data_IF_996465649170
#
_entry.id   IF_996465649170
#
_cell.length_a   1.000
_cell.length_b   1.000
_cell.length_c   1.000
_cell.angle_alpha   90.00
_cell.angle_beta   90.00
_cell.angle_gamma   90.00
#
_symmetry.space_group_name_H-M   'P 1'
#
loop_
_entity.id
_entity.type
_entity.pdbx_description
1 polymer ?
#
# COMPACT_ATOMS: atom_id res chain seq x y z
N UNK A 1 16.07 20.08 45.88
CA UNK A 1 15.36 19.92 44.58
C UNK A 1 14.72 18.55 44.44
N UNK A 2 13.57 18.24 44.59
CA UNK A 2 12.93 17.05 44.54
C UNK A 2 13.13 16.44 43.14
N UNK A 3 14.08 15.37 43.10
CA UNK A 3 14.30 14.71 41.57
C UNK A 3 13.25 13.98 41.81
N UNK A 4 12.00 13.97 41.38
CA UNK A 4 10.77 12.92 40.61
C UNK A 4 11.72 12.07 39.86
N UNK A 5 12.00 10.40 40.51
CA UNK A 5 12.37 9.58 40.27
C UNK A 5 11.77 9.17 38.64
N UNK A 6 11.81 10.02 37.78
CA UNK A 6 11.31 9.66 36.49
C UNK A 6 11.25 7.83 35.93
N UNK A 7 10.17 7.34 36.14
CA UNK A 7 9.71 5.90 35.57
C UNK A 7 9.52 6.05 34.44
N UNK A 8 10.01 5.53 33.62
CA UNK A 8 9.64 5.21 31.76
C UNK A 8 8.58 4.22 31.73
N UNK A 9 7.47 4.64 31.43
CA UNK A 9 6.20 3.80 31.17
C UNK A 9 6.29 3.22 30.56
N UNK A 10 5.07 1.75 31.18
CA UNK A 10 5.04 0.62 30.86
C UNK A 10 5.45 0.04 29.03
N UNK A 11 6.29 -0.66 29.03
CA UNK A 11 6.41 -0.93 26.88
C UNK A 11 4.75 -1.42 26.50
N UNK A 12 3.61 -2.15 27.26
CA UNK A 12 2.53 -1.93 27.20
C UNK A 12 1.61 -2.20 28.18
N UNK A 13 0.09 -1.81 27.87
CA UNK A 13 -0.81 -1.54 28.69
C UNK A 13 -1.93 -2.21 28.39
N UNK A 14 -2.69 -3.30 28.97
CA UNK A 14 -3.99 -3.95 28.75
C UNK A 14 -4.96 -3.12 28.73
N UNK A 15 -6.29 -3.10 28.23
CA UNK A 15 -7.55 -2.65 28.19
C UNK A 15 -8.52 -3.23 27.68
N UNK A 16 -9.91 -2.97 28.37
CA UNK A 16 -10.80 -3.96 27.87
C UNK A 16 -11.64 -2.71 26.72
N UNK A 17 -12.06 -3.29 25.57
CA UNK A 17 -12.87 -2.86 24.57
C UNK A 17 -13.46 -4.07 24.32
N UNK A 18 -15.02 -3.26 24.31
CA UNK A 18 -16.27 -3.88 24.08
C UNK A 18 -16.45 -5.49 24.84
N UNK A 19 -15.52 -5.39 25.98
CA UNK A 19 -15.48 -7.13 27.09
C UNK A 19 -14.40 -7.71 26.15
N UNK A 20 -13.57 -7.57 25.78
CA UNK A 20 -12.41 -7.84 24.95
C UNK A 20 -10.79 -7.06 25.63
N UNK A 21 -10.15 -8.36 25.72
CA UNK A 21 -8.93 -7.92 26.56
C UNK A 21 -8.12 -7.46 25.09
N UNK A 22 -7.15 -6.31 25.18
CA UNK A 22 -6.47 -5.63 23.94
C UNK A 22 -4.89 -4.98 24.68
N UNK A 23 -4.04 -5.64 24.26
CA UNK A 23 -2.54 -5.02 24.51
C UNK A 23 -2.28 -3.94 23.79
N UNK A 24 -2.27 -2.54 24.42
CA UNK A 24 -1.79 -1.67 23.41
C UNK A 24 -0.59 -1.27 23.79
N UNK A 25 0.74 -1.13 22.89
CA UNK A 25 2.27 -1.29 23.11
C UNK A 25 2.29 0.75 23.27
N UNK A 26 3.31 1.23 23.57
CA UNK A 26 3.98 2.47 24.48
C UNK A 26 4.74 2.44 22.56
N UNK A 27 4.76 3.87 22.65
CA UNK A 27 5.50 4.35 21.01
C UNK A 27 6.51 5.53 22.18
N UNK A 28 7.60 5.45 22.56
CA UNK A 28 8.73 6.37 23.36
C UNK A 28 8.94 7.72 22.10
N UNK A 29 8.63 7.92 20.82
CA UNK A 29 8.62 8.77 20.25
C UNK A 29 7.74 9.87 20.24
N UNK A 30 6.44 9.15 20.18
CA UNK A 30 5.30 10.16 20.37
C UNK A 30 4.52 10.32 21.80
N UNK A 31 5.10 8.87 22.39
CA UNK A 31 4.90 9.55 24.26
C UNK A 31 3.13 9.33 24.45
N UNK A 32 2.77 8.31 23.25
CA UNK A 32 1.78 7.60 23.25
C UNK A 32 1.57 6.52 23.57
N UNK A 33 0.04 5.65 24.41
CA UNK A 33 0.12 4.47 24.14
C UNK A 33 -0.74 4.29 22.34
N UNK A 34 0.10 3.70 21.63
CA UNK A 34 -0.28 3.52 20.23
C UNK A 34 -2.15 2.79 20.80
N UNK A 35 -3.20 3.61 19.70
CA UNK A 35 -4.48 3.49 19.52
C UNK A 35 -4.13 1.72 18.57
N UNK A 36 -5.48 0.53 18.77
CA UNK A 36 -5.49 -0.31 18.12
C UNK A 36 -5.05 -0.35 16.77
N UNK A 37 -4.29 -1.50 16.01
CA UNK A 37 -3.44 -1.10 14.96
C UNK A 37 -2.56 -0.10 14.38
N UNK A 38 -2.44 0.62 15.29
CA UNK A 38 -1.90 2.16 14.89
C UNK A 38 0.36 1.50 15.07
N UNK A 39 0.92 2.17 13.48
CA UNK A 39 2.20 1.70 14.33
C UNK A 39 2.91 3.01 13.80
N UNK A 40 3.88 3.22 14.79
CA UNK A 40 5.20 4.25 14.53
C UNK A 40 5.78 4.36 13.25
N UNK A 41 5.59 5.19 12.18
CA UNK A 41 6.38 5.25 10.94
C UNK A 41 7.49 6.19 11.33
N UNK A 42 8.84 5.58 11.13
CA UNK A 42 10.28 6.47 11.36
C UNK A 42 10.98 7.50 10.33
N UNK A 43 9.92 7.34 9.32
CA UNK A 43 10.14 8.43 7.73
C UNK A 43 9.27 9.47 8.30
N UNK A 44 7.97 9.07 8.56
CA UNK A 44 7.30 10.15 8.69
C UNK A 44 6.99 10.95 10.12
N UNK A 45 7.65 10.27 11.32
CA UNK A 45 8.54 10.38 12.17
C UNK A 45 7.02 10.47 13.62
N UNK A 46 5.96 9.72 13.30
CA UNK A 46 4.22 9.80 13.32
C UNK A 46 4.08 8.48 13.85
N UNK A 47 2.95 8.43 14.69
CA UNK A 47 2.01 7.01 14.70
C UNK A 47 0.71 7.26 13.69
N UNK A 48 0.71 6.52 13.09
CA UNK A 48 -0.19 5.91 12.14
C UNK A 48 -1.51 5.08 12.47
N UNK A 49 -2.52 5.67 12.98
CA UNK A 49 -3.72 4.87 13.19
C UNK A 49 -4.19 3.97 11.29
N UNK A 50 -4.82 2.06 11.98
CA UNK A 50 -4.27 1.49 10.47
C UNK A 50 -3.56 2.11 10.17
N UNK A 51 -2.26 1.56 9.99
CA UNK A 51 -0.74 1.74 9.57
C UNK A 51 -1.00 0.49 8.74
N UNK A 52 -0.93 0.96 7.27
CA UNK A 52 -0.64 0.44 6.01
C UNK A 52 0.85 -0.14 5.87
N UNK A 53 1.05 1.00 5.19
CA UNK A 53 2.53 1.08 5.41
C UNK A 53 3.08 2.42 4.36
N UNK A 54 4.57 2.80 4.71
CA UNK A 54 5.39 4.00 3.93
C UNK A 54 5.45 3.86 2.84
N UNK A 55 4.80 4.85 2.26
CA UNK A 55 4.95 4.48 0.75
C UNK A 55 5.89 5.31 0.05
N UNK A 56 6.92 5.46 -0.54
CA UNK A 56 7.78 6.11 -1.47
C UNK A 56 7.26 6.97 -2.14
N UNK A 57 6.52 5.59 -3.19
CA UNK A 57 5.96 6.64 -4.74
C UNK A 57 5.00 7.90 -4.04
N UNK A 58 4.69 8.03 -3.52
CA UNK A 58 3.14 8.96 -2.67
C UNK A 58 4.06 9.73 -1.85
N UNK A 59 5.30 9.32 -1.45
CA UNK A 59 6.26 10.57 -0.38
C UNK A 59 5.28 10.36 1.19
N UNK A 60 4.23 9.46 1.46
CA UNK A 60 3.85 9.64 2.60
C UNK A 60 2.81 8.08 2.82
N UNK A 61 3.22 7.71 4.42
CA UNK A 61 2.13 6.65 4.96
C UNK A 61 0.69 6.58 4.10
N UNK A 62 0.35 5.31 4.10
CA UNK A 62 -0.70 5.15 3.78
C UNK A 62 -1.76 4.23 5.24
N UNK A 63 -2.61 4.75 5.43
CA UNK A 63 -3.62 4.18 6.76
C UNK A 63 -4.89 4.89 6.76
N UNK A 64 -5.75 5.03 7.69
CA UNK A 64 -6.95 5.07 8.23
C UNK A 64 -7.44 6.43 6.86
N UNK A 65 -6.63 7.18 7.23
CA UNK A 65 -7.04 8.77 6.76
C UNK A 65 -7.33 8.50 4.83
N UNK A 66 -6.24 7.70 4.62
CA UNK A 66 -6.07 7.90 3.01
C UNK A 66 -5.95 6.47 2.86
N UNK A 67 -6.21 5.33 3.01
CA UNK A 67 -6.13 4.14 2.51
C UNK A 67 -7.31 4.09 1.08
N UNK A 68 -8.36 4.55 1.21
CA UNK A 68 -9.44 4.62 0.13
C UNK A 68 -8.80 4.93 -0.87
N UNK A 69 -8.36 6.25 -0.29
CA UNK A 69 -7.82 7.13 -2.00
C UNK A 69 -6.74 6.41 -2.49
N UNK A 70 -5.43 5.87 -1.80
CA UNK A 70 -4.66 4.93 -1.96
C UNK A 70 -4.94 3.53 -2.79
N UNK A 71 -6.24 2.95 -2.63
CA UNK A 71 -6.74 1.89 -3.16
C UNK A 71 -7.27 2.35 -4.46
N UNK A 72 -8.26 3.18 -4.32
CA UNK A 72 -8.63 3.95 -5.69
C UNK A 72 -7.63 4.42 -6.77
N UNK A 73 -6.90 5.35 -6.31
CA UNK A 73 -5.04 5.56 -7.02
C UNK A 73 -4.76 4.37 -8.00
N UNK A 74 -4.33 3.31 -7.18
CA UNK A 74 -3.55 2.11 -7.68
C UNK A 74 -4.78 1.33 -8.81
N UNK A 75 -6.20 1.07 -8.37
CA UNK A 75 -7.09 0.28 -9.31
C UNK A 75 -6.88 1.29 -10.34
N UNK A 76 -7.46 2.80 -10.27
CA UNK A 76 -7.69 3.14 -11.27
C UNK A 76 -6.55 3.01 -12.33
N UNK A 77 -5.33 2.95 -11.46
CA UNK A 77 -4.00 2.63 -12.66
C UNK A 77 -3.64 1.70 -13.18
N UNK A 78 -4.42 0.96 -12.73
CA UNK A 78 -4.49 -0.42 -13.30
C UNK A 78 -5.26 -0.69 -14.44
N UNK A 79 -6.15 0.20 -14.43
CA UNK A 79 -7.40 0.29 -15.46
C UNK A 79 -6.66 1.04 -16.70
N UNK A 80 -5.70 2.13 -16.21
CA UNK A 80 -5.30 3.12 -17.14
C UNK A 80 -4.13 2.07 -18.48
N UNK A 81 -3.27 1.47 -17.16
CA UNK A 81 -2.42 0.92 -17.92
C UNK A 81 -3.11 -0.51 -19.21
N UNK A 82 -4.18 -1.22 -18.13
CA UNK A 82 -4.75 -2.03 -19.24
C UNK A 82 -5.62 -1.47 -20.63
N UNK A 83 -5.88 0.12 -20.39
CA UNK A 83 -6.12 0.63 -21.60
C UNK A 83 -5.34 1.06 -22.44
N UNK A 84 -4.39 1.88 -22.06
CA UNK A 84 -3.84 2.25 -22.78
C UNK A 84 -2.57 0.78 -23.87
N UNK A 85 -2.37 -0.13 -22.81
CA UNK A 85 -1.70 -1.00 -23.62
C UNK A 85 -2.79 -2.06 -24.41
N UNK A 86 -4.00 -2.12 -24.59
CA UNK A 86 -4.99 -2.76 -25.04
C UNK A 86 -4.77 -1.49 -26.34
N UNK A 87 -4.86 -0.50 -26.29
CA UNK A 87 -5.14 0.56 -27.34
C UNK A 87 -3.77 0.08 -28.01
N UNK A 88 -2.82 0.48 -27.96
CA UNK A 88 -1.84 0.21 -28.66
C UNK A 88 -1.28 -0.71 -29.28
N UNK A 89 -1.72 -2.11 -27.99
CA UNK A 89 -1.56 -3.28 -29.38
C UNK A 89 -2.60 -3.14 -30.80
N UNK A 90 -3.45 -2.66 -30.15
CA UNK A 90 -5.14 -3.02 -31.07
C UNK A 90 -4.63 -1.73 -32.41
N UNK A 91 -3.87 -0.37 -32.12
CA UNK A 91 -3.27 0.60 -33.04
C UNK A 91 -2.60 -0.57 -34.20
N UNK A 92 -1.08 -0.85 -33.38
CA UNK A 92 -0.37 -1.75 -34.28
C UNK A 92 -0.54 -2.87 -35.07
N UNK A 93 -2.29 -3.94 -34.65
CA UNK A 93 -2.71 -4.69 -35.80
C UNK A 93 -3.36 -4.45 -36.76
N UNK A 94 -4.05 -2.92 -36.24
CA UNK A 94 -4.87 -2.58 -37.44
C UNK A 94 -3.81 -2.13 -38.47
N UNK A 95 -2.73 -1.36 -38.36
CA UNK A 95 -1.80 -0.47 -39.09
C UNK A 95 -1.08 -1.90 -40.20
N UNK A 96 -0.38 -2.93 -39.26
CA UNK A 96 -0.05 -3.87 -40.16
C UNK A 96 -1.33 -4.95 -41.21
N UNK A 97 -2.66 -4.76 -40.42
CA UNK A 97 -3.41 -5.43 -42.05
C UNK A 97 -3.70 -4.34 -42.47
N UNK A 98 -3.57 -2.81 -42.72
CA UNK A 98 -4.16 -2.10 -43.44
C UNK A 98 -2.49 -1.81 -44.40
N UNK A 99 -1.63 -2.51 -44.58
CA UNK A 99 -0.55 -2.64 -45.46
C UNK A 99 0.37 -1.33 -45.38
N UNK A 100 0.09 -0.72 -44.20
CA UNK A 100 0.99 -0.27 -43.63
C UNK A 100 2.46 -0.57 -43.38
N UNK A 101 3.51 -0.43 -43.85
CA UNK A 101 4.88 -1.53 -43.60
C UNK A 101 5.27 -1.49 -41.95
N UNK A 102 4.76 -2.04 -40.99
CA UNK A 102 5.46 -2.05 -39.60
C UNK A 102 6.43 -1.50 -39.21
N UNK A 103 7.56 -1.25 -39.70
CA UNK A 103 8.55 -0.40 -40.02
C UNK A 103 8.44 0.95 -39.84
N UNK A 104 7.09 1.41 -40.17
CA UNK A 104 6.74 2.89 -39.93
C UNK A 104 6.45 3.51 -38.86
N UNK A 105 5.65 2.67 -38.43
CA UNK A 105 4.76 2.69 -37.06
C UNK A 105 5.69 2.38 -36.13
N UNK A 106 6.57 1.75 -35.70
CA UNK A 106 7.21 1.28 -34.56
C UNK A 106 8.42 2.87 -34.32
N UNK A 107 7.75 3.67 -33.76
CA UNK A 107 8.73 4.75 -33.76
C UNK A 107 9.02 4.39 -32.34
N UNK A 108 10.23 5.26 -32.09
CA UNK A 108 10.80 5.36 -30.95
C UNK A 108 9.81 5.20 -29.29
N UNK A 109 8.98 6.31 -29.81
CA UNK A 109 8.02 6.59 -28.55
C UNK A 109 7.37 5.46 -28.70
N UNK A 110 6.48 5.10 -29.56
CA UNK A 110 5.64 3.92 -29.49
C UNK A 110 6.11 2.35 -28.62
N UNK A 111 7.51 2.40 -29.36
CA UNK A 111 8.32 1.02 -28.62
C UNK A 111 8.43 1.25 -27.32
N UNK A 112 8.79 2.77 -26.87
CA UNK A 112 9.47 2.94 -24.95
C UNK A 112 7.71 2.79 -24.38
N UNK A 113 7.04 3.25 -24.87
CA UNK A 113 5.26 3.16 -24.23
C UNK A 113 5.26 1.81 -23.83
N UNK A 114 4.70 0.83 -25.12
CA UNK A 114 4.48 -0.26 -24.80
C UNK A 114 5.55 -1.37 -23.96
N UNK A 115 6.76 -0.49 -23.94
CA UNK A 115 7.56 -1.95 -22.82
C UNK A 115 7.04 -1.27 -21.39
N UNK A 116 7.28 0.32 -21.45
CA UNK A 116 6.94 0.75 -20.18
C UNK A 116 5.40 0.16 -19.37
N UNK A 117 4.59 0.25 -20.78
CA UNK A 117 3.35 -0.69 -20.13
C UNK A 117 3.61 -2.18 -19.85
N UNK A 118 4.47 -2.69 -20.24
CA UNK A 118 4.56 -4.36 -20.57
C UNK A 118 4.94 -4.48 -19.30
N UNK A 119 6.21 -3.89 -18.73
CA UNK A 119 6.64 -4.02 -17.10
C UNK A 119 5.90 -3.61 -15.99
N UNK A 120 4.79 -2.29 -16.12
CA UNK A 120 3.84 -1.59 -15.31
C UNK A 120 3.20 -2.58 -14.91
N UNK A 121 2.17 -3.35 -16.19
CA UNK A 121 1.18 -3.64 -15.95
C UNK A 121 1.18 -5.01 -15.00
N UNK A 122 1.98 -5.99 -15.07
CA UNK A 122 2.69 -6.95 -14.24
C UNK A 122 2.44 -6.34 -12.62
N UNK A 123 3.32 -5.48 -12.52
CA UNK A 123 3.27 -4.55 -11.16
C UNK A 123 1.90 -4.22 -10.47
N UNK A 124 1.66 -3.03 -11.33
CA UNK A 124 0.06 -2.34 -10.91
C UNK A 124 -1.34 -3.43 -10.58
N UNK A 125 -1.33 -5.03 -11.92
CA UNK A 125 -1.75 -5.61 -11.64
C UNK A 125 -1.86 -6.68 -10.35
N UNK A 126 -0.73 -6.84 -9.97
CA UNK A 126 0.03 -7.70 -8.83
C UNK A 126 -0.76 -6.60 -7.62
N UNK A 127 -0.12 -5.21 -7.71
CA UNK A 127 -0.76 -4.86 -6.11
C UNK A 127 -2.04 -4.59 -6.24
N UNK A 128 -2.60 -3.93 -7.04
CA UNK A 128 -4.32 -4.03 -7.02
C UNK A 128 -4.93 -5.26 -6.60
N UNK A 129 -4.63 -6.18 -7.34
CA UNK A 129 -4.59 -7.98 -6.54
C UNK A 129 -4.75 -8.08 -5.12
N UNK A 130 -3.39 -7.70 -4.85
CA UNK A 130 -3.40 -7.80 -3.16
C UNK A 130 -3.66 -6.70 -2.20
N UNK A 131 -4.10 -5.74 -2.57
CA UNK A 131 -5.01 -4.77 -1.91
C UNK A 131 -6.64 -4.70 -1.50
N UNK A 132 -6.75 -5.51 -3.04
CA UNK A 132 -8.17 -6.10 -2.83
C UNK A 132 -8.65 -7.26 -2.18
N UNK A 133 -7.23 -8.24 -1.92
CA UNK A 133 -7.26 -9.33 -0.84
C UNK A 133 -7.46 -9.05 0.21
N UNK A 134 -6.84 -7.76 1.13
CA UNK A 134 -6.03 -7.36 1.62
C UNK A 134 -8.12 -6.65 2.25
N UNK A 135 -8.29 -6.01 1.17
CA UNK A 135 -10.06 -5.46 2.00
C UNK A 135 -11.04 -6.69 1.68
N UNK A 136 -10.95 -7.70 0.77
CA UNK A 136 -11.63 -8.85 1.23
C UNK A 136 -11.27 -9.49 2.61
N UNK A 137 -10.49 -9.75 3.42
CA UNK A 137 -10.03 -9.81 4.48
C UNK A 137 -9.39 -8.76 6.02
N UNK A 138 -10.50 -7.77 5.18
CA UNK A 138 -9.97 -6.48 6.53
C UNK A 138 -8.61 -6.46 7.30
N UNK A 139 -7.73 -7.04 6.61
CA UNK A 139 -6.58 -6.48 7.10
C UNK A 139 -5.60 -5.49 6.61
N UNK A 140 -4.56 -4.90 7.25
CA UNK A 140 -3.82 -4.44 6.79
C UNK A 140 -2.54 -5.02 5.94
N UNK A 141 -1.67 -4.49 5.06
CA UNK A 141 -0.22 -5.02 4.54
C UNK A 141 0.39 -5.45 5.72
N UNK A 142 1.18 -4.32 6.83
CA UNK A 142 1.20 -4.66 7.83
C UNK A 142 1.07 -5.49 9.25
N UNK A 143 -0.41 -6.16 9.13
CA UNK A 143 -1.04 -7.09 9.57
C UNK A 143 -0.48 -8.40 9.17
N UNK A 144 -1.00 -8.72 7.99
CA UNK A 144 -0.83 -9.59 6.86
C UNK A 144 0.70 -10.13 6.98
N UNK A 145 1.51 -9.57 6.62
CA UNK A 145 3.61 -9.51 6.89
C UNK A 145 3.87 -9.43 8.15
N UNK A 146 3.29 -9.08 9.28
CA UNK A 146 3.40 -9.54 10.62
C UNK A 146 2.94 -10.66 11.11
N UNK A 147 1.89 -11.33 10.58
CA UNK A 147 0.96 -12.55 10.68
C UNK A 147 -0.38 -12.32 11.88
N UNK A 148 0.39 -11.24 12.33
CA UNK A 148 -0.41 -10.58 13.42
C UNK A 148 -2.22 -11.88 14.13
N UNK A 149 -3.34 -12.17 12.81
CA UNK A 149 -3.73 -12.89 12.98
C UNK A 149 -3.63 -14.69 12.45
N UNK A 150 -2.63 -14.91 12.59
CA UNK A 150 -2.25 -16.19 11.58
C UNK A 150 -2.63 -17.42 13.38
N UNK A 151 -3.74 -18.44 12.90
CA UNK A 151 -3.29 -19.55 13.94
C UNK A 151 -2.43 -20.29 14.37
N UNK A 152 -1.36 -19.97 14.06
CA UNK A 152 0.01 -21.03 13.55
C UNK A 152 0.45 -20.63 14.90
N UNK A 153 0.49 -19.48 15.78
CA UNK A 153 0.94 -18.32 16.61
C UNK A 153 0.08 -18.39 17.86
N UNK A 154 -1.04 -19.02 18.28
CA UNK A 154 -1.77 -18.67 19.44
C UNK A 154 -2.11 -20.18 19.93
#
# INVERSE_FOLDING_TARGET
ENTHEYRPPPRTLDITINGAPIKLKYCFTCKIFRPPRASHCSMCDNCVENFDHHCPWVGNCVGRRNYRYFFLFVTSLTFLCLFIFGFSVTHIVLLNTLCFPLFNTLTLPTVLEILICFFSIWSVVGLSGFHSYLVGRSLTTNEDIKGTWSKKRN
#
